data_IF_327393919684
#
_entry.id   IF_327393919684
#
_cell.length_a   1.000
_cell.length_b   1.000
_cell.length_c   1.000
_cell.angle_alpha   90.00
_cell.angle_beta   90.00
_cell.angle_gamma   90.00
#
_symmetry.space_group_name_H-M   'P 1'
#
loop_
_entity.id
_entity.type
_entity.pdbx_description
1 polymer ?
#
# COMPACT_ATOMS: atom_id res chain seq x y z
N UNK A 1 13.00 9.30 -10.92
CA UNK A 1 13.20 7.92 -10.29
C UNK A 1 13.38 7.68 -9.13
N UNK A 2 12.49 8.56 -8.29
CA UNK A 2 13.42 8.96 -7.27
C UNK A 2 13.28 7.93 -5.67
N UNK A 3 12.20 7.11 -5.80
CA UNK A 3 11.37 6.19 -5.59
C UNK A 3 10.77 4.56 -5.44
N UNK A 4 11.06 3.31 -5.24
CA UNK A 4 10.73 2.44 -5.15
C UNK A 4 9.41 1.72 -4.16
N UNK A 5 8.44 1.80 -4.79
CA UNK A 5 7.34 1.58 -3.87
C UNK A 5 7.05 -0.24 -3.76
N UNK A 6 7.09 -0.77 -2.98
CA UNK A 6 6.41 -2.30 -2.56
C UNK A 6 5.77 -2.34 -1.64
N UNK A 7 4.78 -3.72 -1.79
CA UNK A 7 4.02 -3.85 -0.95
C UNK A 7 4.53 -4.79 0.45
N UNK A 8 4.33 -4.76 1.33
CA UNK A 8 4.64 -5.35 2.40
C UNK A 8 2.91 -6.31 3.18
N UNK A 9 3.17 -7.38 3.34
CA UNK A 9 1.65 -7.88 3.52
C UNK A 9 2.01 -8.74 4.91
N UNK A 10 1.29 -8.46 5.70
CA UNK A 10 1.63 -8.63 7.28
C UNK A 10 -0.26 -9.47 7.41
N UNK A 11 0.57 -10.91 7.87
CA UNK A 11 -0.71 -11.44 8.25
C UNK A 11 -0.93 -12.03 10.02
N UNK A 12 -2.21 -11.95 10.36
CA UNK A 12 -2.76 -11.55 11.13
C UNK A 12 -3.34 -12.95 11.46
N UNK A 13 -2.47 -13.72 12.47
CA UNK A 13 -2.83 -15.59 12.47
C UNK A 13 -4.01 -15.55 13.61
N UNK A 14 -4.01 -14.73 13.99
CA UNK A 14 -5.36 -14.70 15.36
C UNK A 14 -6.53 -14.25 14.74
N UNK A 15 -6.74 -13.16 13.67
CA UNK A 15 -7.89 -13.18 13.44
C UNK A 15 -8.17 -14.00 11.61
N UNK A 16 -7.42 -14.30 11.35
CA UNK A 16 -7.01 -15.06 9.71
C UNK A 16 -7.10 -14.39 8.96
N UNK A 17 -6.81 -13.04 8.77
CA UNK A 17 -6.95 -11.41 8.36
C UNK A 17 -5.24 -11.53 7.99
N UNK A 18 -5.13 -11.01 6.28
CA UNK A 18 -4.45 -10.31 5.85
C UNK A 18 -4.09 -9.13 5.60
N UNK A 19 -3.32 -8.07 5.87
CA UNK A 19 -3.79 -6.75 5.43
C UNK A 19 -2.05 -6.65 4.76
N UNK A 20 -2.18 -5.53 3.67
CA UNK A 20 -1.29 -5.41 2.50
C UNK A 20 -1.33 -3.58 2.88
N UNK A 21 0.24 -3.27 3.50
CA UNK A 21 0.56 -1.74 3.24
C UNK A 21 1.82 -1.70 2.24
N UNK A 22 1.81 0.01 1.73
CA UNK A 22 2.22 0.11 0.77
C UNK A 22 3.45 1.10 1.42
N UNK A 23 4.79 0.54 0.96
CA UNK A 23 6.16 1.32 1.54
C UNK A 23 6.20 2.00 0.56
N UNK A 24 7.02 2.85 0.29
CA UNK A 24 8.06 4.30 -0.22
C UNK A 24 9.36 4.12 0.15
N UNK A 25 10.63 3.52 -0.58
CA UNK A 25 12.05 3.88 -0.51
C UNK A 25 12.66 5.00 -1.56
N UNK A 26 13.47 5.67 -0.88
CA UNK A 26 14.26 6.13 -1.77
C UNK A 26 15.58 5.68 -2.84
N UNK A 27 15.41 5.57 -4.34
CA UNK A 27 16.14 5.38 -4.89
C UNK A 27 17.69 5.26 -4.48
N UNK A 28 18.01 6.27 -3.99
CA UNK A 28 19.25 7.02 -3.20
C UNK A 28 19.79 6.00 -2.20
N UNK A 29 18.70 5.22 -1.07
CA UNK A 29 18.89 4.42 -0.22
C UNK A 29 18.45 5.52 0.90
N UNK A 30 17.62 5.05 1.82
CA UNK A 30 17.14 5.38 3.14
C UNK A 30 16.13 4.63 3.97
N UNK A 31 15.69 5.52 4.70
CA UNK A 31 14.66 4.68 5.93
C UNK A 31 12.93 4.64 4.88
N UNK A 32 12.63 3.38 4.71
CA UNK A 32 11.38 3.46 4.27
C UNK A 32 9.91 4.19 4.81
N UNK A 33 9.28 4.76 4.04
CA UNK A 33 8.26 5.23 4.64
C UNK A 33 6.76 5.06 4.27
N UNK A 34 5.63 4.51 5.22
CA UNK A 34 4.67 4.04 5.34
C UNK A 34 4.15 5.02 3.99
N UNK A 35 3.30 4.44 3.26
CA UNK A 35 2.74 5.39 2.05
C UNK A 35 0.67 5.10 2.22
N UNK A 36 0.87 4.21 3.10
CA UNK A 36 -0.77 3.61 3.41
C UNK A 36 -0.95 3.69 5.17
N UNK A 37 -2.28 3.49 5.36
CA UNK A 37 -2.68 3.52 6.87
C UNK A 37 -2.58 1.74 6.84
N UNK A 38 -2.71 1.51 8.20
CA UNK A 38 -2.54 -0.10 8.64
C UNK A 38 -4.16 -0.51 8.90
N UNK A 39 -5.22 0.51 8.51
CA UNK A 39 -6.70 0.37 8.46
C UNK A 39 -7.32 0.00 7.52
N UNK A 40 -6.34 -0.38 6.49
CA UNK A 40 -7.05 -0.68 4.92
C UNK A 40 -5.61 -0.98 3.83
N UNK A 41 -6.09 -2.64 3.78
CA UNK A 41 -5.23 -3.19 3.53
C UNK A 41 -5.55 -2.52 1.16
N UNK A 42 -4.17 -2.45 1.21
CA UNK A 42 -3.63 -1.72 -0.53
C UNK A 42 -2.68 -2.28 -0.67
N UNK A 43 -2.96 -2.21 -2.31
CA UNK A 43 -2.07 -3.05 -3.22
C UNK A 43 -2.01 -2.78 -4.64
N UNK A 44 -1.37 -3.26 -5.18
CA UNK A 44 -1.11 -2.49 -6.64
C UNK A 44 -0.75 -1.16 -6.89
N UNK A 45 0.51 -1.06 -6.48
CA UNK A 45 1.02 0.13 -6.84
C UNK A 45 1.64 0.63 -7.95
N UNK A 46 1.17 1.85 -8.63
CA UNK A 46 1.46 2.30 -9.89
C UNK A 46 1.96 3.71 -9.70
N UNK A 47 3.05 4.11 -10.25
CA UNK A 47 3.40 5.52 -10.15
C UNK A 47 2.91 6.11 -11.83
N UNK A 48 2.42 7.22 -11.33
CA UNK A 48 2.17 8.20 -12.94
C UNK A 48 3.37 8.05 -13.47
N UNK A 49 3.78 8.31 -14.87
CA UNK A 49 4.18 8.97 -15.45
C UNK A 49 5.33 9.83 -15.30
N UNK A 50 5.04 10.92 -14.57
CA UNK A 50 5.46 12.23 -14.43
C UNK A 50 6.17 11.94 -12.72
N UNK A 51 5.89 11.03 -12.19
CA UNK A 51 6.10 10.70 -10.94
C UNK A 51 5.63 11.52 -9.52
N UNK A 52 4.81 12.27 -9.98
CA UNK A 52 4.10 13.73 -8.45
C UNK A 52 3.11 12.29 -8.53
N UNK A 53 2.28 11.22 -8.91
CA UNK A 53 1.12 10.58 -8.55
C UNK A 53 0.91 8.77 -7.99
N UNK A 54 1.00 8.65 -6.91
CA UNK A 54 0.89 6.87 -7.10
C UNK A 54 -0.56 6.66 -6.73
N UNK A 55 -0.74 5.99 -7.93
CA UNK A 55 -1.97 5.03 -7.42
C UNK A 55 -1.99 4.16 -7.41
N UNK A 56 -2.82 3.23 -6.29
CA UNK A 56 -2.90 1.91 -5.99
C UNK A 56 -4.64 1.45 -5.19
N UNK A 57 -4.78 0.33 -5.28
CA UNK A 57 -6.05 -0.35 -4.80
C UNK A 57 -6.15 -0.22 -3.68
N UNK A 58 -7.46 0.01 -2.80
CA UNK A 58 -7.46 0.03 -1.11
C UNK A 58 -8.79 -1.00 -1.19
N UNK A 59 -8.68 -1.96 -0.24
CA UNK A 59 -9.93 -2.57 0.47
C UNK A 59 -10.17 -1.90 1.70
N UNK A 60 -11.47 -1.14 1.81
CA UNK A 60 -11.85 -1.06 2.72
C UNK A 60 -11.84 -2.54 3.82
N UNK A 61 -11.20 -2.57 5.06
CA UNK A 61 -11.31 -3.59 5.42
C UNK A 61 -12.72 -3.60 6.03
N UNK A 62 -13.17 -5.01 5.43
CA UNK A 62 -14.70 -5.41 6.37
C UNK A 62 -15.98 -4.83 6.39
N UNK A 63 -16.12 -4.07 5.97
CA UNK A 63 -17.14 -2.85 6.10
C UNK A 63 -17.28 -1.60 4.72
N UNK A 64 -17.07 -2.12 3.38
CA UNK A 64 -17.09 -1.86 2.05
C UNK A 64 -18.21 -2.92 1.54
N UNK A 65 -19.95 -2.13 1.88
CA UNK A 65 -20.58 -2.70 0.71
C UNK A 65 -20.24 -2.43 -0.59
N UNK A 66 -20.84 -3.12 -1.33
CA UNK A 66 -19.91 -2.83 -2.69
C UNK A 66 -20.91 -1.71 -3.37
N UNK A 67 -20.66 -0.85 -3.47
CA UNK A 67 -21.60 -0.08 -3.93
C UNK A 67 -21.44 0.40 -5.78
N UNK A 68 -22.56 -0.01 -6.32
CA UNK A 68 -22.57 0.16 -7.51
C UNK A 68 -22.87 0.61 -8.06
#
# INVERSE_FOLDING_TARGET
GDWVVYSVRERDMEEDKSKSQLWAVPTSGGAPIPMTSFETSAGNPQWSPDEKYLSFTASKGDDGETQV
#
